data_IF_626413498663
#
_entry.id   IF_626413498663
#
_cell.length_a   1.000
_cell.length_b   1.000
_cell.length_c   1.000
_cell.angle_alpha   90.00
_cell.angle_beta   90.00
_cell.angle_gamma   90.00
#
_symmetry.space_group_name_H-M   'P 1'
#
loop_
_entity.id
_entity.type
_entity.pdbx_description
1 polymer ?
#
# COMPACT_ATOMS: atom_id res chain seq x y z
N UNK A 1 15.80 11.87 -48.68
CA UNK A 1 15.32 10.02 -47.81
C UNK A 1 16.27 9.94 -47.00
N UNK A 2 15.91 9.21 -45.84
CA UNK A 2 14.43 9.01 -45.25
C UNK A 2 14.30 9.15 -43.60
N UNK A 3 13.63 10.30 -43.12
CA UNK A 3 13.37 10.42 -41.71
C UNK A 3 12.47 9.49 -41.75
N UNK A 4 12.84 8.91 -40.32
CA UNK A 4 12.21 7.58 -39.79
C UNK A 4 11.37 8.75 -38.71
N UNK A 5 9.93 8.77 -39.13
CA UNK A 5 8.97 9.24 -37.89
C UNK A 5 8.91 8.41 -36.99
N UNK A 6 9.41 8.10 -35.60
CA UNK A 6 8.90 7.15 -34.73
C UNK A 6 7.61 8.17 -33.72
N UNK A 7 6.42 7.25 -33.98
CA UNK A 7 5.39 7.93 -33.28
C UNK A 7 5.54 7.49 -31.61
N UNK A 8 5.98 8.26 -31.11
CA UNK A 8 5.92 8.51 -29.42
C UNK A 8 4.35 8.55 -29.50
N UNK A 9 3.72 7.40 -28.87
CA UNK A 9 2.38 7.38 -28.39
C UNK A 9 2.83 7.98 -27.26
N UNK A 10 2.47 8.86 -26.93
CA UNK A 10 2.09 10.31 -25.90
C UNK A 10 1.31 8.84 -24.61
N UNK A 11 1.90 7.70 -23.86
CA UNK A 11 0.81 7.70 -22.89
C UNK A 11 0.67 8.89 -21.99
N UNK A 12 -0.45 9.36 -21.96
CA UNK A 12 -0.45 10.50 -20.94
C UNK A 12 -0.22 10.21 -19.43
N UNK A 13 0.73 11.26 -18.70
CA UNK A 13 1.06 10.37 -17.49
C UNK A 13 0.00 10.19 -16.43
N UNK A 14 -0.47 9.27 -15.96
CA UNK A 14 -1.07 8.84 -15.12
C UNK A 14 -1.21 9.96 -13.89
N UNK A 15 -2.07 10.98 -13.59
CA UNK A 15 -1.96 11.79 -12.38
C UNK A 15 -1.23 10.86 -10.99
N UNK A 16 -0.38 11.46 -10.75
CA UNK A 16 -0.65 11.32 -9.19
C UNK A 16 -0.97 11.69 -8.57
N UNK A 17 -2.69 11.73 -8.42
CA UNK A 17 -3.19 12.07 -7.59
C UNK A 17 -3.24 11.76 -6.16
N UNK A 18 -3.24 12.78 -5.12
CA UNK A 18 -3.07 12.68 -4.14
C UNK A 18 -4.27 11.41 -3.88
N UNK A 19 -4.33 9.76 -3.34
CA UNK A 19 -5.39 9.25 -3.37
C UNK A 19 -6.51 9.36 -2.04
N UNK A 20 -7.71 9.98 -2.45
CA UNK A 20 -8.51 11.04 -2.89
C UNK A 20 -9.61 11.04 -1.24
N UNK A 21 -9.04 9.84 -0.46
CA UNK A 21 -9.94 9.12 0.26
C UNK A 21 -9.48 9.16 1.80
N UNK A 22 -9.37 10.49 2.85
CA UNK A 22 -9.75 10.53 4.19
C UNK A 22 -10.14 9.88 5.08
N UNK A 23 -9.87 8.43 5.32
CA UNK A 23 -10.79 7.74 6.06
C UNK A 23 -10.91 8.07 7.33
N UNK A 24 -11.42 8.62 8.23
CA UNK A 24 -11.46 9.12 9.83
C UNK A 24 -10.99 8.02 10.49
N UNK A 25 -11.68 6.82 10.58
CA UNK A 25 -12.09 5.69 11.29
C UNK A 25 -9.92 5.35 11.10
N UNK A 26 -9.37 4.87 10.22
CA UNK A 26 -7.96 4.42 9.65
C UNK A 26 -7.34 5.83 10.68
N UNK A 27 -7.60 6.78 10.81
CA UNK A 27 -6.75 8.20 11.10
C UNK A 27 -6.71 7.81 12.44
N UNK A 28 -7.93 7.84 13.48
CA UNK A 28 -8.06 7.70 14.45
C UNK A 28 -7.37 6.14 15.23
N UNK A 29 -7.42 5.02 14.44
CA UNK A 29 -6.88 3.92 14.47
C UNK A 29 -5.30 4.13 14.95
N UNK A 30 -4.79 5.01 13.84
CA UNK A 30 -3.17 4.84 13.68
C UNK A 30 -2.86 5.97 14.60
N UNK A 31 -4.09 7.44 15.55
CA UNK A 31 -3.66 7.46 16.57
C UNK A 31 -3.77 6.93 17.54
N UNK A 32 -4.57 5.46 18.02
CA UNK A 32 -4.70 5.02 19.23
C UNK A 32 -3.11 4.27 19.14
N UNK A 33 -2.29 3.41 17.80
CA UNK A 33 -1.80 2.80 17.78
C UNK A 33 -0.11 3.72 18.23
N UNK A 34 -0.16 5.26 17.88
CA UNK A 34 0.92 6.01 18.13
C UNK A 34 0.97 6.38 19.55
N UNK A 35 -0.43 6.51 19.91
CA UNK A 35 -0.28 6.97 21.66
C UNK A 35 -0.73 6.28 22.41
N UNK A 36 -0.64 4.61 22.23
CA UNK A 36 -0.72 3.49 22.81
C UNK A 36 0.90 3.12 23.62
N UNK A 37 2.40 3.95 22.38
CA UNK A 37 3.48 3.49 22.68
C UNK A 37 3.40 2.41 22.03
N UNK A 38 3.33 1.52 21.65
CA UNK A 38 3.46 -0.05 20.70
C UNK A 38 4.27 0.09 19.54
N UNK A 39 5.13 -0.89 19.30
CA UNK A 39 6.27 -0.47 18.15
C UNK A 39 5.21 -0.94 16.95
N UNK A 40 5.64 0.25 16.13
CA UNK A 40 5.14 -0.20 14.72
C UNK A 40 6.32 -0.64 13.72
N UNK A 41 5.89 -1.13 12.83
CA UNK A 41 6.30 -1.55 11.64
C UNK A 41 5.73 -0.75 10.43
N UNK A 42 6.51 -0.17 9.50
CA UNK A 42 6.70 0.20 7.76
C UNK A 42 7.18 -0.33 6.96
N UNK A 43 6.48 -1.26 6.29
CA UNK A 43 6.88 -2.18 5.20
C UNK A 43 6.75 -1.41 4.01
N UNK A 44 7.60 -0.95 2.99
CA UNK A 44 7.31 -0.74 1.68
C UNK A 44 6.60 -1.61 1.17
N UNK A 45 5.37 -0.49 0.20
CA UNK A 45 4.85 -1.09 -1.13
C UNK A 45 5.77 -1.38 -2.06
N UNK A 46 5.83 -2.64 -2.81
CA UNK A 46 6.31 -3.35 -4.11
C UNK A 46 5.85 -2.66 -5.17
N UNK A 47 5.51 -1.95 -5.53
CA UNK A 47 5.27 -1.56 -6.86
C UNK A 47 5.66 -0.87 -8.10
N UNK A 48 5.29 -1.09 -9.18
CA UNK A 48 5.80 0.05 -9.92
C UNK A 48 5.73 1.53 -9.70
N UNK A 49 4.62 2.02 -9.04
CA UNK A 49 4.40 3.43 -8.72
C UNK A 49 5.02 3.94 -7.67
N UNK A 50 5.54 2.95 -6.63
CA UNK A 50 6.91 3.67 -5.76
C UNK A 50 8.41 3.09 -6.07
N UNK A 51 8.41 2.29 -7.52
CA UNK A 51 9.73 1.81 -8.02
C UNK A 51 9.60 1.76 -9.72
N UNK A 52 9.36 3.17 -10.06
CA UNK A 52 9.05 2.84 -11.46
C UNK A 52 10.30 2.72 -12.62
N UNK A 53 11.58 2.77 -11.79
CA UNK A 53 12.76 2.51 -12.26
C UNK A 53 13.42 0.72 -12.30
N UNK A 54 12.29 0.05 -10.91
CA UNK A 54 12.56 -1.43 -11.39
C UNK A 54 11.91 -2.20 -11.57
N UNK A 55 12.62 -3.48 -12.45
CA UNK A 55 12.03 -4.39 -13.01
C UNK A 55 10.73 -5.24 -12.21
N UNK A 56 9.52 -5.11 -13.02
CA UNK A 56 8.49 -5.80 -12.22
C UNK A 56 8.49 -7.22 -11.33
N UNK A 57 9.77 -8.03 -12.66
CA UNK A 57 10.10 -9.37 -11.79
C UNK A 57 10.85 -8.88 -10.46
N UNK A 58 11.75 -8.33 -10.15
CA UNK A 58 12.36 -8.10 -9.01
C UNK A 58 11.74 -7.78 -8.02
N UNK A 59 10.65 -6.61 -8.29
CA UNK A 59 9.78 -6.47 -7.07
C UNK A 59 8.79 -7.49 -6.71
N UNK A 60 8.62 -8.43 -7.50
CA UNK A 60 8.00 -9.56 -7.35
C UNK A 60 8.92 -10.58 -6.48
N UNK A 61 10.14 -10.98 -6.74
CA UNK A 61 11.44 -11.42 -6.04
C UNK A 61 11.16 -10.76 -4.60
N UNK A 62 11.59 -9.71 -4.66
CA UNK A 62 11.63 -9.08 -3.44
C UNK A 62 10.56 -9.33 -1.95
N UNK A 63 9.07 -9.13 -2.96
CA UNK A 63 8.01 -9.29 -1.95
C UNK A 63 8.18 -10.74 -1.17
N UNK A 64 8.98 -11.81 -1.55
CA UNK A 64 8.57 -12.57 -0.87
C UNK A 64 9.58 -12.60 0.42
N UNK A 65 10.34 -11.76 0.28
CA UNK A 65 11.26 -11.37 1.64
C UNK A 65 10.70 -10.18 2.39
N UNK A 66 9.04 -9.57 2.08
CA UNK A 66 8.80 -8.23 2.82
C UNK A 66 8.97 -8.17 4.31
N UNK A 67 8.85 -9.07 4.95
CA UNK A 67 9.36 -9.35 6.43
C UNK A 67 10.68 -8.53 6.86
N UNK A 68 11.62 -9.01 6.23
CA UNK A 68 12.92 -8.66 6.33
C UNK A 68 13.00 -7.25 6.09
N UNK A 69 12.16 -6.55 5.44
CA UNK A 69 12.27 -5.03 5.02
C UNK A 69 11.14 -4.34 5.57
N UNK A 70 10.81 -4.59 7.18
CA UNK A 70 9.73 -3.77 8.19
C UNK A 70 11.25 -2.87 8.79
N UNK A 71 10.96 -1.51 8.70
CA UNK A 71 11.29 -0.29 9.53
C UNK A 71 10.86 -0.44 10.74
N UNK A 72 11.34 -0.37 11.77
CA UNK A 72 10.71 0.04 12.93
C UNK A 72 10.21 1.64 13.14
N UNK A 73 8.87 2.07 14.08
CA UNK A 73 8.64 3.22 14.28
C UNK A 73 8.44 3.21 15.69
N UNK A 74 9.36 3.37 16.83
CA UNK A 74 9.25 3.51 18.01
C UNK A 74 8.79 4.69 18.58
N UNK A 75 8.29 5.95 17.79
CA UNK A 75 7.81 7.18 18.41
C UNK A 75 7.09 7.82 16.83
N UNK A 76 6.27 8.06 16.78
CA UNK A 76 5.60 9.20 15.83
C UNK A 76 6.84 9.92 15.22
N UNK A 77 7.87 10.63 15.61
CA UNK A 77 8.62 11.39 14.87
C UNK A 77 9.44 10.52 13.74
N UNK A 78 9.90 9.20 14.19
CA UNK A 78 10.33 7.88 13.50
C UNK A 78 9.76 8.00 11.92
N UNK A 79 8.46 8.15 11.88
CA UNK A 79 7.72 8.56 10.24
C UNK A 79 8.38 9.72 9.53
N UNK A 80 9.08 10.22 9.60
CA UNK A 80 9.36 11.36 8.95
C UNK A 80 10.79 11.30 8.33
N UNK A 81 11.03 9.83 9.21
CA UNK A 81 12.71 9.76 8.38
C UNK A 81 12.28 8.45 7.41
N UNK A 82 11.40 7.73 6.88
CA UNK A 82 10.55 7.30 6.01
C UNK A 82 11.15 7.86 5.03
N UNK A 83 11.33 7.10 3.63
CA UNK A 83 11.79 6.96 2.17
C UNK A 83 11.06 8.39 1.72
N UNK A 84 11.16 9.63 1.25
CA UNK A 84 10.63 10.24 0.57
C UNK A 84 10.05 9.52 -0.39
N UNK A 85 8.53 10.03 -0.66
CA UNK A 85 7.96 9.60 -1.91
C UNK A 85 7.55 8.12 -1.96
N UNK A 86 8.26 7.16 -1.08
CA UNK A 86 7.47 5.94 -1.33
C UNK A 86 6.62 5.20 0.04
N UNK A 87 5.39 5.29 -0.75
CA UNK A 87 4.07 4.49 -0.21
C UNK A 87 5.03 3.32 0.94
N UNK A 88 4.11 3.08 1.86
CA UNK A 88 4.19 1.47 2.81
C UNK A 88 3.16 1.42 3.63
N UNK A 89 2.98 0.12 4.17
CA UNK A 89 1.99 -0.59 5.17
C UNK A 89 2.52 0.09 6.16
N UNK A 90 1.30 0.52 7.36
CA UNK A 90 1.54 0.36 8.36
C UNK A 90 0.96 -0.21 9.50
N UNK A 91 1.65 -0.79 10.56
CA UNK A 91 0.92 -1.96 10.72
C UNK A 91 1.64 -1.85 12.84
N UNK A 92 0.83 -2.63 13.86
CA UNK A 92 1.68 -3.07 14.84
C UNK A 92 2.60 -4.15 14.49
N UNK A 93 3.86 -3.80 15.52
CA UNK A 93 4.89 -5.10 15.02
C UNK A 93 4.51 -6.67 14.82
N UNK A 94 3.31 -6.43 16.10
CA UNK A 94 3.14 -8.00 16.58
C UNK A 94 2.01 -8.65 15.56
N UNK A 95 1.48 -7.43 14.66
CA UNK A 95 0.26 -7.66 13.63
C UNK A 95 0.78 -8.29 12.42
N UNK A 96 -0.10 -9.74 11.83
CA UNK A 96 0.26 -9.87 10.65
C UNK A 96 -0.37 -9.18 9.38
N UNK A 97 -1.08 -8.73 9.39
CA UNK A 97 -1.85 -7.73 8.48
C UNK A 97 -2.58 -6.56 8.62
N UNK A 98 -3.01 -5.53 7.90
CA UNK A 98 -3.28 -3.92 7.67
C UNK A 98 -3.46 -3.84 6.90
N UNK A 99 -4.48 -2.97 6.84
CA UNK A 99 -5.44 -2.12 5.80
C UNK A 99 -5.16 -0.41 5.46
N UNK A 100 -3.80 -0.22 6.62
CA UNK A 100 -3.30 0.82 6.43
C UNK A 100 -1.96 1.57 5.60
N UNK A 101 -1.81 2.18 5.33
CA UNK A 101 -0.35 2.37 4.44
C UNK A 101 0.09 4.00 5.09
N UNK A 102 1.24 4.37 4.90
CA UNK A 102 1.63 5.71 4.68
C UNK A 102 2.83 5.73 4.40
N UNK A 103 3.13 7.46 4.48
CA UNK A 103 4.36 7.69 3.57
C UNK A 103 4.74 9.24 3.78
N UNK A 104 6.04 9.41 3.25
CA UNK A 104 6.46 11.10 3.57
C UNK A 104 6.07 11.94 2.19
N UNK A 105 5.60 12.96 2.22
CA UNK A 105 5.93 13.83 0.90
C UNK A 105 6.16 15.57 1.69
N UNK A 106 6.61 15.94 1.09
CA UNK A 106 7.36 17.53 1.65
C UNK A 106 7.86 17.50 3.16
N UNK A 107 8.41 15.86 3.36
CA UNK A 107 8.29 16.55 5.24
C UNK A 107 6.99 16.51 6.02
N UNK A 108 5.97 16.08 5.15
CA UNK A 108 4.94 16.10 5.98
C UNK A 108 4.51 14.51 5.78
N UNK A 109 3.68 13.54 6.83
CA UNK A 109 3.13 11.99 6.65
C UNK A 109 1.55 11.83 6.54
N UNK A 110 1.41 11.26 5.57
CA UNK A 110 0.53 10.74 4.80
C UNK A 110 -0.38 9.45 5.17
N UNK A 111 -1.41 9.61 5.45
CA UNK A 111 -1.92 7.59 6.57
C UNK A 111 -3.11 8.17 5.46
N UNK A 112 -3.19 6.70 5.00
CA UNK A 112 -4.32 5.90 4.05
C UNK A 112 -4.98 4.59 4.55
N UNK A 113 -6.09 4.66 4.24
CA UNK A 113 -6.68 3.61 4.23
C UNK A 113 -6.58 2.77 3.11
N UNK A 114 -6.02 1.98 2.44
CA UNK A 114 -6.11 1.19 1.12
C UNK A 114 -7.15 0.24 0.41
N UNK A 115 -7.54 1.10 -0.38
CA UNK A 115 -9.01 0.35 -1.24
C UNK A 115 -8.13 0.24 -2.75
N UNK A 116 -8.45 -0.89 -3.22
CA UNK A 116 -7.86 -1.33 -4.67
C UNK A 116 -8.29 -0.43 -5.79
N UNK A 117 -8.03 0.36 -6.47
CA UNK A 117 -8.39 1.48 -7.21
C UNK A 117 -9.31 0.92 -8.03
N UNK A 118 -8.85 -0.46 -9.22
CA UNK A 118 -9.80 -0.55 -10.09
C UNK A 118 -11.36 -1.25 -9.43
N UNK A 119 -11.28 -1.84 -8.57
CA UNK A 119 -12.55 -2.41 -7.53
C UNK A 119 -13.18 -1.68 -6.62
N UNK A 120 -12.40 -0.63 -5.79
CA UNK A 120 -12.74 0.08 -4.73
C UNK A 120 -12.99 -1.05 -3.31
N UNK A 121 -12.18 -2.40 -3.64
CA UNK A 121 -12.35 -3.06 -2.60
C UNK A 121 -11.45 -2.54 -1.67
N UNK A 122 -11.70 -3.05 -0.19
CA UNK A 122 -10.65 -2.58 1.36
C UNK A 122 -9.44 -3.72 0.04
N UNK A 123 -8.67 -3.59 0.67
CA UNK A 123 -6.96 -4.17 0.27
C UNK A 123 -6.18 -4.14 1.82
N UNK A 124 -5.41 -5.55 1.56
CA UNK A 124 -4.69 -5.16 2.85
C UNK A 124 -3.37 -6.07 2.70
N UNK A 125 -2.60 -5.70 3.47
CA UNK A 125 -0.98 -5.94 3.23
C UNK A 125 -0.95 -8.06 2.56
N UNK A 126 -1.59 -8.69 3.29
CA UNK A 126 -1.31 -9.91 2.73
C UNK A 126 -2.93 -10.42 1.64
N UNK A 127 -3.67 -9.23 1.61
CA UNK A 127 -4.48 -8.90 0.16
C UNK A 127 -6.03 -9.69 0.95
N UNK A 128 -6.72 -9.94 0.10
CA UNK A 128 -7.93 -11.60 0.03
C UNK A 128 -7.23 -12.14 0.21
N UNK A 129 -6.51 -13.49 1.15
CA UNK A 129 -6.03 -14.74 0.49
C UNK A 129 -7.30 -15.55 -0.37
N UNK A 130 -7.68 -15.40 -1.03
CA UNK A 130 -8.90 -16.36 -2.04
C UNK A 130 -7.44 -17.71 -2.00
N UNK A 131 -7.89 -18.56 -1.29
CA UNK A 131 -6.97 -19.80 -1.20
C UNK A 131 -7.47 -20.68 -2.88
N UNK A 132 -6.50 -20.59 -3.65
CA UNK A 132 -6.61 -21.26 -4.81
C UNK A 132 -6.74 -22.70 -4.63
N UNK A 133 -6.88 -23.12 -3.91
CA UNK A 133 -7.60 -24.57 -3.80
C UNK A 133 -9.00 -24.88 -3.68
N UNK A 134 -9.99 -24.48 -3.18
CA UNK A 134 -11.21 -24.16 -3.47
C UNK A 134 -11.91 -23.05 -4.49
N UNK A 135 -12.16 -23.11 -5.29
CA UNK A 135 -12.57 -22.34 -6.01
C UNK A 135 -14.40 -22.38 -5.77
N UNK A 136 -14.60 -21.57 -4.72
CA UNK A 136 -16.30 -21.42 -4.34
C UNK A 136 -15.94 -20.41 -3.36
N UNK A 137 -16.52 -19.14 -3.91
CA UNK A 137 -17.30 -17.94 -3.29
C UNK A 137 -18.26 -18.35 -2.80
N UNK A 138 -18.69 -18.34 -1.52
CA UNK A 138 -19.60 -19.03 -0.65
C UNK A 138 -20.90 -17.82 -0.97
N UNK A 139 -21.56 -18.06 -1.99
CA UNK A 139 -22.55 -17.66 -2.63
C UNK A 139 -23.74 -17.30 -1.06
N UNK A 140 -23.67 -16.30 -0.48
CA UNK A 140 -25.26 -16.09 0.57
C UNK A 140 -26.23 -16.56 -0.17
N UNK A 141 -26.83 -17.72 0.36
CA UNK A 141 -27.96 -18.30 1.01
C UNK A 141 -28.98 -17.30 0.89
N UNK A 142 -30.03 -17.00 -0.08
CA UNK A 142 -31.13 -16.17 -0.16
C UNK A 142 -32.36 -16.73 0.99
N UNK A 143 -32.70 -15.78 1.75
CA UNK A 143 -33.13 -15.74 3.12
C UNK A 143 -34.46 -15.70 1.97
N UNK A 144 -35.51 -16.69 2.61
CA UNK A 144 -37.09 -16.69 2.15
C UNK A 144 -37.46 -15.74 3.12
N UNK A 145 -38.26 -14.71 2.80
CA UNK A 145 -39.55 -14.25 3.83
C UNK A 145 -40.26 -13.89 2.74
#
# INVERSE_FOLDING_TARGET
>A
MNTTTITSSTADPIPIERLSHYDPAVHQRVQEWLASGQLLAWIPILSQENFPDVPPQILQFADRYQAAMRWPIHRPEDLLALPEGITGWLLPADADDTDVACGVWNGEVYILGVRDKRTGRPQSLLGERFDVATGQADDPKPSAI
#
